data_IF_440917970133
#
_entry.id   IF_440917970133
#
_cell.length_a   1.000
_cell.length_b   1.000
_cell.length_c   1.000
_cell.angle_alpha   90.00
_cell.angle_beta   90.00
_cell.angle_gamma   90.00
#
_symmetry.space_group_name_H-M   'P 1'
#
loop_
_entity.id
_entity.type
_entity.pdbx_description
1 polymer ?
#
# COMPACT_ATOMS: atom_id res chain seq x y z
N UNK A 1 -90.65 -17.31 14.34
CA UNK A 1 -89.88 -18.16 13.84
C UNK A 1 -88.85 -16.97 12.77
N UNK A 2 -87.26 -16.80 13.22
CA UNK A 2 -86.72 -16.29 12.11
C UNK A 2 -85.19 -16.80 11.93
N UNK A 3 -84.93 -17.45 10.66
CA UNK A 3 -83.66 -18.34 10.46
C UNK A 3 -82.94 -17.72 9.85
N UNK A 4 -81.74 -18.09 11.12
CA UNK A 4 -80.26 -16.76 11.11
C UNK A 4 -79.13 -17.96 9.90
N UNK A 5 -78.88 -17.74 8.75
CA UNK A 5 -77.99 -18.61 8.04
C UNK A 5 -76.64 -18.30 8.41
N UNK A 6 -75.96 -19.13 8.49
CA UNK A 6 -74.42 -18.51 8.94
C UNK A 6 -73.23 -18.41 7.56
N UNK A 7 -73.13 -17.49 7.54
CA UNK A 7 -71.65 -17.24 6.16
C UNK A 7 -70.28 -17.74 6.55
N UNK A 8 -70.50 -18.22 6.02
CA UNK A 8 -68.61 -19.18 6.17
C UNK A 8 -68.03 -18.59 5.35
N UNK A 9 -66.58 -17.40 6.02
CA UNK A 9 -66.19 -16.81 5.24
C UNK A 9 -65.11 -17.90 5.08
N UNK A 10 -64.54 -18.01 3.42
CA UNK A 10 -63.34 -19.08 3.22
C UNK A 10 -61.90 -18.16 3.18
N UNK A 11 -61.50 -17.87 3.99
CA UNK A 11 -59.91 -17.45 3.78
C UNK A 11 -58.89 -18.13 3.06
N UNK A 12 -58.84 -17.75 1.79
CA UNK A 12 -57.80 -18.07 1.06
C UNK A 12 -56.19 -17.86 1.73
N UNK A 13 -55.03 -18.28 1.90
CA UNK A 13 -54.28 -18.33 1.92
C UNK A 13 -53.37 -18.38 1.12
N UNK A 14 -52.96 -17.42 0.65
CA UNK A 14 -51.97 -17.08 -0.86
C UNK A 14 -50.67 -17.45 0.04
N UNK A 15 -50.44 -18.96 0.21
CA UNK A 15 -48.78 -18.78 0.16
C UNK A 15 -47.80 -17.98 -1.22
N UNK A 16 -47.51 -17.58 -1.05
CA UNK A 16 -46.25 -16.86 -1.68
C UNK A 16 -45.02 -17.82 -1.56
N UNK A 17 -44.62 -18.43 -2.39
CA UNK A 17 -43.98 -19.36 -2.32
C UNK A 17 -42.26 -18.61 -3.06
N UNK A 18 -41.76 -17.81 -1.93
CA UNK A 18 -40.55 -17.38 -2.25
C UNK A 18 -39.65 -18.12 -2.78
N UNK A 19 -39.11 -17.97 -4.29
CA UNK A 19 -38.18 -19.23 -4.64
C UNK A 19 -36.77 -18.21 -4.19
N UNK A 20 -35.83 -19.32 -3.61
CA UNK A 20 -34.58 -18.63 -3.27
C UNK A 20 -34.23 -17.84 -4.54
N UNK A 21 -33.36 -16.89 -4.02
CA UNK A 21 -32.68 -16.55 -5.46
C UNK A 21 -31.43 -17.13 -5.59
N UNK A 22 -31.32 -17.77 -6.94
CA UNK A 22 -30.09 -18.52 -7.16
C UNK A 22 -28.97 -18.09 -6.60
N UNK A 23 -27.97 -18.35 -5.99
CA UNK A 23 -26.83 -17.56 -5.63
C UNK A 23 -26.03 -17.64 -6.95
N UNK A 24 -25.71 -16.42 -7.47
CA UNK A 24 -25.14 -15.98 -8.45
C UNK A 24 -23.44 -16.08 -8.11
N UNK A 25 -22.64 -17.00 -8.70
CA UNK A 25 -21.75 -17.49 -8.52
C UNK A 25 -20.99 -16.15 -8.51
N UNK A 26 -19.99 -16.48 -7.48
CA UNK A 26 -18.97 -15.29 -7.14
C UNK A 26 -18.30 -15.03 -8.24
N UNK A 27 -18.05 -13.85 -9.04
CA UNK A 27 -17.01 -13.89 -10.05
C UNK A 27 -15.35 -13.89 -9.44
N UNK A 28 -14.95 -14.47 -10.35
CA UNK A 28 -13.34 -14.84 -10.23
C UNK A 28 -12.11 -13.96 -11.03
N UNK A 29 -11.47 -13.46 -10.50
CA UNK A 29 -10.40 -12.66 -11.42
C UNK A 29 -9.06 -12.89 -10.77
N UNK A 30 -7.76 -12.30 -11.54
CA UNK A 30 -6.39 -12.18 -10.97
C UNK A 30 -6.38 -10.90 -10.99
N UNK A 31 -5.75 -10.69 -9.66
CA UNK A 31 -5.45 -9.44 -9.36
C UNK A 31 -4.23 -9.15 -10.42
N UNK A 32 -4.47 -7.37 -10.76
CA UNK A 32 -3.35 -6.53 -11.47
C UNK A 32 -2.38 -6.13 -10.60
N UNK A 33 -1.12 -6.76 -10.10
CA UNK A 33 -0.18 -6.31 -9.29
C UNK A 33 0.78 -4.73 -10.27
N UNK A 34 1.55 -4.25 -9.11
CA UNK A 34 1.96 -3.02 -9.93
C UNK A 34 3.38 -2.53 -8.81
N UNK A 35 4.11 -2.57 -9.44
CA UNK A 35 5.32 -1.95 -8.62
C UNK A 35 5.40 -0.65 -8.26
N UNK A 36 6.14 -0.40 -7.26
CA UNK A 36 6.09 1.73 -7.04
C UNK A 36 7.17 1.97 -8.12
N UNK A 37 6.50 3.15 -8.85
CA UNK A 37 5.35 4.13 -7.70
C UNK A 37 4.50 3.77 -8.48
N UNK A 38 4.20 2.76 -9.57
CA UNK A 38 2.50 2.73 -10.09
C UNK A 38 1.87 1.37 -9.34
N UNK A 39 0.32 2.04 -9.84
CA UNK A 39 -1.03 1.45 -9.24
C UNK A 39 -1.32 0.18 -10.28
N UNK A 40 -1.91 -0.52 -9.39
CA UNK A 40 -3.19 -1.28 -10.68
C UNK A 40 -4.22 0.27 -10.92
N UNK A 41 -4.93 -0.26 -12.32
CA UNK A 41 -6.11 0.83 -12.41
C UNK A 41 -7.08 0.14 -11.67
N UNK A 42 -7.79 1.30 -11.50
CA UNK A 42 -9.03 1.48 -10.76
C UNK A 42 -10.23 0.20 -10.61
N UNK A 43 -10.89 -0.18 -10.03
CA UNK A 43 -12.10 -1.08 -9.96
C UNK A 43 -12.93 -0.90 -10.84
N UNK A 44 -13.28 -1.05 -11.72
CA UNK A 44 -14.65 -1.04 -12.53
C UNK A 44 -16.15 -1.96 -11.98
N UNK A 45 -15.94 -2.84 -11.77
CA UNK A 45 -16.68 -3.73 -11.78
C UNK A 45 -17.50 -3.33 -10.07
N UNK A 46 -19.16 -3.28 -9.68
CA UNK A 46 -19.96 -3.19 -8.83
C UNK A 46 -20.40 -4.34 -7.76
N UNK A 47 -19.90 -4.79 -8.31
CA UNK A 47 -19.95 -6.49 -7.35
C UNK A 47 -18.60 -6.94 -7.09
N UNK A 48 -18.88 -8.00 -5.26
CA UNK A 48 -17.59 -8.53 -4.96
C UNK A 48 -17.25 -9.64 -5.93
N UNK A 49 -15.62 -9.78 -5.71
CA UNK A 49 -15.25 -10.73 -6.24
C UNK A 49 -14.72 -11.66 -5.82
N UNK A 50 -13.45 -13.18 -5.87
CA UNK A 50 -12.69 -13.71 -5.37
C UNK A 50 -11.84 -13.33 -6.64
N UNK A 51 -10.86 -12.24 -5.64
CA UNK A 51 -9.48 -12.00 -6.30
C UNK A 51 -8.12 -12.46 -6.28
N UNK A 52 -7.73 -13.42 -6.95
CA UNK A 52 -6.89 -14.19 -6.78
C UNK A 52 -5.33 -13.20 -7.04
N UNK A 53 -4.20 -13.75 -5.97
CA UNK A 53 -3.31 -12.48 -5.92
C UNK A 53 -1.94 -13.53 -5.25
N UNK A 54 -1.09 -13.88 -5.99
CA UNK A 54 -0.07 -14.59 -5.98
C UNK A 54 1.03 -13.67 -5.94
N UNK A 55 1.62 -13.90 -4.95
CA UNK A 55 3.04 -13.57 -4.46
C UNK A 55 4.01 -14.59 -4.50
N UNK A 56 5.38 -14.02 -4.47
CA UNK A 56 6.64 -15.02 -4.49
C UNK A 56 7.21 -14.38 -3.18
N UNK A 57 8.05 -14.41 -2.25
CA UNK A 57 8.88 -13.75 -1.45
C UNK A 57 10.52 -14.53 -2.20
N UNK A 58 11.21 -13.58 -1.82
CA UNK A 58 12.59 -13.44 -2.75
C UNK A 58 13.65 -12.81 -1.76
N UNK A 59 15.04 -13.87 -1.40
CA UNK A 59 15.94 -12.97 -0.53
C UNK A 59 16.69 -12.74 -1.88
N UNK A 60 17.35 -11.30 -1.97
CA UNK A 60 17.95 -10.80 -3.40
C UNK A 60 18.61 -9.78 -2.74
N UNK A 61 19.85 -9.73 -3.57
CA UNK A 61 20.71 -8.63 -3.48
C UNK A 61 20.29 -7.26 -4.04
N UNK A 62 20.51 -6.33 -3.91
CA UNK A 62 19.53 -5.17 -4.70
C UNK A 62 20.95 -4.05 -4.39
N UNK A 63 20.34 -3.08 -5.16
CA UNK A 63 21.38 -1.85 -4.61
C UNK A 63 20.36 -0.95 -3.88
N UNK A 64 20.99 -0.26 -2.96
CA UNK A 64 20.49 0.43 -1.57
C UNK A 64 20.46 1.85 -2.04
N UNK A 65 21.71 2.52 -2.32
CA UNK A 65 21.78 3.82 -2.57
C UNK A 65 23.11 3.55 -4.10
N UNK A 66 22.96 4.16 -4.99
CA UNK A 66 23.96 4.60 -6.32
C UNK A 66 25.18 5.09 -5.66
N UNK A 67 26.65 4.80 -5.69
CA UNK A 67 28.11 5.47 -5.40
C UNK A 67 28.77 5.48 -6.36
N UNK A 68 30.06 6.76 -6.45
CA UNK A 68 30.50 6.97 -7.09
C UNK A 68 31.22 6.19 -8.01
N UNK A 69 32.33 5.15 -7.39
CA UNK A 69 32.90 4.30 -7.94
C UNK A 69 32.19 2.81 -7.86
N UNK A 70 31.32 2.72 -6.87
CA UNK A 70 30.38 1.09 -6.92
C UNK A 70 29.57 1.68 -5.86
N UNK A 71 28.16 0.73 -6.45
CA UNK A 71 27.23 1.19 -5.25
C UNK A 71 27.04 0.07 -4.19
N UNK A 72 26.04 1.15 -2.90
CA UNK A 72 25.77 0.40 -1.40
C UNK A 72 24.98 -1.18 -2.12
N UNK A 73 25.21 -1.87 -1.89
CA UNK A 73 24.36 -2.81 -2.01
C UNK A 73 24.04 -3.51 -0.53
N UNK A 74 22.77 -4.34 -0.47
CA UNK A 74 21.90 -4.60 0.46
C UNK A 74 21.48 -6.00 0.36
N UNK A 75 21.28 -6.97 0.86
CA UNK A 75 20.53 -8.22 1.05
C UNK A 75 19.14 -8.19 1.36
N UNK A 76 18.50 -7.76 0.45
CA UNK A 76 16.99 -7.82 0.71
C UNK A 76 15.92 -9.05 0.74
N UNK A 77 15.23 -8.82 1.57
CA UNK A 77 13.91 -9.58 1.69
C UNK A 77 12.65 -9.00 1.22
N UNK A 78 12.22 -9.46 0.07
CA UNK A 78 11.33 -9.13 -0.84
C UNK A 78 9.85 -9.55 -1.05
N UNK A 79 8.72 -9.46 -1.09
CA UNK A 79 7.65 -9.65 -1.73
C UNK A 79 8.02 -9.64 -3.67
N UNK A 80 7.87 -10.46 -4.55
CA UNK A 80 8.03 -10.93 -5.85
C UNK A 80 9.38 -10.20 -6.26
N UNK A 81 10.23 -9.77 -5.52
CA UNK A 81 11.83 -9.02 -5.84
C UNK A 81 12.02 -8.07 -5.95
N UNK A 82 10.77 -6.63 -5.23
CA UNK A 82 11.14 -5.88 -5.21
C UNK A 82 11.16 -4.80 -3.58
N UNK A 83 11.17 -3.51 -3.51
CA UNK A 83 10.99 -3.08 -2.25
C UNK A 83 10.98 -1.93 -2.35
N UNK A 84 9.40 -1.17 -2.40
CA UNK A 84 8.56 -2.28 -1.74
C UNK A 84 7.90 -3.43 -2.19
N UNK A 85 7.07 -4.04 -1.82
CA UNK A 85 6.44 -5.09 -2.57
C UNK A 85 5.49 -4.75 -3.09
N UNK A 86 4.79 -5.60 -4.30
CA UNK A 86 3.59 -4.95 -4.81
C UNK A 86 2.41 -4.00 -4.99
N UNK A 87 2.12 -3.01 -5.07
CA UNK A 87 0.67 -2.70 -4.58
C UNK A 87 -0.71 -3.61 -5.10
N UNK A 88 -1.11 -4.24 -3.81
CA UNK A 88 -2.72 -5.12 -4.72
C UNK A 88 -3.59 -3.71 -3.85
N UNK A 89 -4.84 -4.02 -4.68
CA UNK A 89 -6.50 -3.15 -5.55
C UNK A 89 -6.87 -4.21 -5.27
N UNK A 90 -7.99 -4.45 -4.01
CA UNK A 90 -9.85 -4.66 -4.03
C UNK A 90 -10.20 -4.15 -3.66
N UNK A 91 -11.48 -4.45 -3.78
CA UNK A 91 -12.73 -3.84 -3.08
C UNK A 91 -13.46 -4.35 -1.79
N UNK A 92 -14.08 -3.43 -1.33
CA UNK A 92 -14.25 -3.87 -0.06
C UNK A 92 -15.64 -5.10 -0.35
N UNK A 93 -15.83 -6.27 -0.17
CA UNK A 93 -16.76 -7.06 0.42
C UNK A 93 -16.10 -8.22 -0.65
N UNK A 94 -14.87 -8.16 -1.40
CA UNK A 94 -13.89 -9.33 -2.04
C UNK A 94 -13.51 -9.98 -1.30
N UNK A 95 -13.26 -11.31 -1.79
CA UNK A 95 -12.81 -12.44 -1.09
C UNK A 95 -11.04 -12.18 -1.69
N UNK A 96 -10.24 -11.99 -0.97
CA UNK A 96 -8.83 -11.81 -1.53
C UNK A 96 -8.80 -13.45 -1.20
N UNK A 97 -8.47 -14.49 -2.35
CA UNK A 97 -7.63 -15.63 -2.74
C UNK A 97 -6.42 -15.36 -2.68
N UNK A 98 -5.32 -15.30 -1.61
CA UNK A 98 -3.89 -15.20 -1.37
C UNK A 98 -3.18 -16.84 -1.90
N UNK A 99 -2.16 -16.78 -2.77
CA UNK A 99 -1.36 -17.90 -2.74
C UNK A 99 0.17 -17.36 -2.35
N UNK A 100 1.08 -17.50 -1.42
CA UNK A 100 2.12 -17.13 -1.10
C UNK A 100 3.18 -18.56 -1.05
N UNK A 101 4.03 -18.02 -1.95
CA UNK A 101 5.18 -18.96 -2.63
C UNK A 101 6.27 -18.84 -1.97
N UNK A 102 7.03 -19.20 -0.78
CA UNK A 102 8.51 -19.12 -0.96
C UNK A 102 9.05 -19.84 -1.62
N UNK A 103 9.99 -18.75 -1.80
CA UNK A 103 11.50 -19.28 -3.06
C UNK A 103 12.50 -20.22 -2.38
N UNK A 104 12.39 -21.25 -3.40
CA UNK A 104 13.16 -22.22 -2.90
C UNK A 104 15.17 -21.74 -2.73
N UNK A 105 15.48 -20.84 -2.97
CA UNK A 105 16.67 -20.15 -2.82
C UNK A 105 17.07 -19.51 -1.00
N UNK A 106 15.83 -19.05 -0.62
CA UNK A 106 15.64 -18.44 0.27
C UNK A 106 16.18 -19.22 2.06
N UNK A 107 16.59 -18.83 2.55
CA UNK A 107 17.23 -19.23 3.93
C UNK A 107 16.34 -19.28 4.82
N UNK A 108 15.07 -18.17 4.84
CA UNK A 108 14.34 -18.04 5.98
C UNK A 108 13.20 -18.84 5.57
N UNK A 109 12.26 -19.02 6.93
CA UNK A 109 10.80 -19.07 6.55
C UNK A 109 10.18 -17.90 6.50
N UNK A 110 9.15 -17.66 5.50
CA UNK A 110 7.95 -16.29 5.46
C UNK A 110 6.48 -16.49 5.27
N UNK A 111 5.64 -15.44 5.44
CA UNK A 111 4.67 -15.15 5.90
C UNK A 111 3.89 -14.33 5.37
N UNK A 112 2.87 -13.51 5.73
CA UNK A 112 2.29 -12.54 5.15
C UNK A 112 1.20 -12.35 6.31
N UNK A 113 1.55 -10.76 7.09
CA UNK A 113 0.09 -10.06 7.52
C UNK A 113 -0.13 -9.07 6.78
N UNK A 114 -1.33 -8.97 6.60
CA UNK A 114 -2.04 -7.99 6.14
C UNK A 114 -3.01 -7.27 6.94
N UNK A 115 -2.60 -5.97 7.31
CA UNK A 115 -3.52 -5.09 7.76
C UNK A 115 -4.91 -4.62 7.55
N UNK A 116 -5.43 -5.09 6.35
CA UNK A 116 -6.56 -5.31 5.86
C UNK A 116 -7.74 -6.42 6.28
N UNK A 117 -6.88 -7.44 6.88
CA UNK A 117 -7.43 -8.85 7.11
C UNK A 117 -7.66 -8.14 8.26
N UNK A 118 -9.37 -8.42 8.73
CA UNK A 118 -10.06 -8.97 9.93
C UNK A 118 -9.65 -10.35 10.84
N UNK A 119 -8.70 -10.41 11.77
CA UNK A 119 -8.49 -11.75 12.08
C UNK A 119 -7.16 -12.28 12.56
N UNK A 120 -7.42 -12.68 14.05
CA UNK A 120 -5.65 -12.91 14.67
C UNK A 120 -4.52 -12.63 13.33
N UNK A 121 -3.70 -12.47 13.59
CA UNK A 121 -2.45 -11.86 12.83
C UNK A 121 -2.21 -11.42 11.52
N UNK A 122 -3.51 -10.90 10.90
CA UNK A 122 -3.35 -10.41 9.98
C UNK A 122 -3.09 -11.76 8.41
N UNK A 123 -3.55 -12.72 9.20
CA UNK A 123 -3.19 -13.69 8.10
C UNK A 123 -1.79 -14.67 8.28
N UNK A 124 -0.93 -13.96 8.83
CA UNK A 124 0.63 -14.76 9.32
C UNK A 124 0.48 -16.23 9.61
N UNK A 125 0.03 -16.45 10.61
CA UNK A 125 -0.81 -18.01 10.94
C UNK A 125 -0.89 -18.69 9.91
N UNK A 126 -1.37 -18.40 8.79
CA UNK A 126 -2.01 -19.35 7.90
C UNK A 126 -1.29 -19.27 6.75
N UNK A 127 -0.09 -18.25 6.66
CA UNK A 127 0.85 -18.06 5.51
C UNK A 127 1.97 -18.74 5.73
N UNK A 128 2.57 -19.06 6.34
CA UNK A 128 3.98 -19.62 7.08
C UNK A 128 4.39 -20.58 6.05
N UNK A 129 5.29 -19.79 5.38
CA UNK A 129 5.72 -21.43 4.64
C UNK A 129 7.38 -21.17 4.42
N UNK A 130 7.81 -21.89 4.51
CA UNK A 130 9.18 -22.73 4.74
C UNK A 130 9.24 -22.67 3.18
N UNK A 131 10.85 -22.59 3.00
CA UNK A 131 11.47 -22.27 1.65
C UNK A 131 11.27 -23.48 0.77
N UNK A 132 10.60 -23.40 -0.61
CA UNK A 132 9.97 -23.76 -1.73
C UNK A 132 8.44 -24.62 -1.30
N UNK A 133 8.36 -23.95 -0.10
CA UNK A 133 6.73 -24.18 -0.46
C UNK A 133 5.59 -23.17 -0.55
N UNK A 134 4.67 -23.48 -0.90
CA UNK A 134 3.66 -22.74 -0.79
C UNK A 134 1.99 -22.75 0.10
N UNK A 135 1.63 -21.37 0.70
CA UNK A 135 0.67 -21.38 1.18
C UNK A 135 -0.74 -20.75 0.59
N UNK A 136 -1.85 -21.08 0.48
CA UNK A 136 -2.91 -20.54 0.31
C UNK A 136 -4.16 -20.38 2.02
N UNK A 137 -4.14 -18.93 1.36
CA UNK A 137 -5.65 -18.37 2.35
C UNK A 137 -6.64 -17.75 1.67
N UNK A 138 -7.36 -17.22 2.42
CA UNK A 138 -9.10 -16.72 2.08
C UNK A 138 -9.38 -15.60 3.16
N UNK A 139 -9.20 -14.44 2.65
CA UNK A 139 -9.35 -12.97 3.40
C UNK A 139 -10.91 -12.61 2.83
N UNK A 140 -11.83 -12.10 3.74
CA UNK A 140 -13.11 -11.56 3.46
C UNK A 140 -12.42 -9.86 3.41
N UNK A 141 -12.28 -9.03 2.61
CA UNK A 141 -12.09 -7.09 2.80
C UNK A 141 -13.25 -6.64 3.17
N UNK A 142 -12.85 -6.50 4.75
CA UNK A 142 -14.19 -6.12 5.10
C UNK A 142 -14.42 -4.09 5.42
N UNK A 143 -13.30 -3.69 5.65
CA UNK A 143 -13.12 -2.08 5.30
C UNK A 143 -12.36 -1.86 4.63
N UNK A 144 -12.95 -0.81 3.88
CA UNK A 144 -11.96 0.23 3.05
C UNK A 144 -10.85 1.13 3.59
N UNK A 145 -9.88 0.60 2.79
CA UNK A 145 -9.07 1.78 3.65
C UNK A 145 -7.59 1.54 2.85
N UNK A 146 -6.03 2.17 3.24
CA UNK A 146 -4.94 1.89 1.98
C UNK A 146 -4.33 1.22 3.48
N UNK A 147 -3.81 0.35 3.38
CA UNK A 147 -3.28 -0.56 4.64
C UNK A 147 -1.61 -1.14 3.87
N UNK A 148 -1.05 -0.86 5.14
CA UNK A 148 0.39 -2.18 4.94
C UNK A 148 0.28 -3.32 4.63
N UNK A 149 1.06 -4.20 4.61
CA UNK A 149 1.28 -6.07 4.61
C UNK A 149 2.47 -5.85 4.77
N UNK A 150 3.14 -7.19 5.30
CA UNK A 150 4.63 -7.00 5.79
C UNK A 150 4.52 -9.06 6.23
N UNK A 151 5.61 -9.05 5.73
CA UNK A 151 6.53 -10.64 6.89
C UNK A 151 6.28 -10.23 8.06
N UNK A 152 5.88 -10.96 9.28
CA UNK A 152 5.45 -11.54 10.31
C UNK A 152 6.30 -13.22 10.40
N UNK A 153 6.97 -13.11 9.76
CA UNK A 153 7.74 -14.48 10.46
C UNK A 153 8.68 -13.98 11.05
N UNK A 154 9.38 -15.00 12.43
CA UNK A 154 9.76 -14.67 13.50
C UNK A 154 11.56 -14.75 12.83
N UNK A 155 12.53 -13.87 13.61
CA UNK A 155 12.32 -12.44 13.97
C UNK A 155 11.59 -12.16 12.89
N UNK A 156 10.43 -10.94 13.77
CA UNK A 156 9.59 -10.35 12.58
C UNK A 156 10.37 -8.79 12.29
N UNK A 157 10.79 -8.14 13.00
CA UNK A 157 11.94 -6.68 13.39
C UNK A 157 13.02 -7.29 12.00
N UNK A 158 13.69 -8.04 11.66
CA UNK A 158 14.51 -8.25 10.64
C UNK A 158 13.60 -8.60 9.39
N UNK A 159 12.90 -9.26 8.58
CA UNK A 159 12.05 -9.51 7.83
C UNK A 159 11.58 -7.88 7.77
N UNK A 160 11.22 -7.37 8.53
CA UNK A 160 10.21 -5.84 8.09
C UNK A 160 11.74 -4.55 7.58
N UNK A 161 12.96 -4.98 8.65
CA UNK A 161 14.20 -4.33 8.29
C UNK A 161 14.76 -5.13 6.99
N UNK A 162 14.83 -5.71 6.75
CA UNK A 162 15.40 -6.51 5.63
C UNK A 162 14.39 -5.98 4.26
N UNK A 163 13.30 -5.68 3.75
CA UNK A 163 12.28 -5.10 2.88
C UNK A 163 10.93 -5.64 2.79
N UNK A 164 10.55 -6.77 3.44
CA UNK A 164 9.46 -7.62 3.45
C UNK A 164 8.29 -6.64 4.25
N UNK A 165 7.71 -5.94 3.03
CA UNK A 165 6.96 -4.86 2.91
C UNK A 165 6.15 -4.55 1.91
N UNK A 166 4.82 -4.26 1.45
CA UNK A 166 3.92 -3.33 0.29
C UNK A 166 2.72 -2.46 1.26
N UNK A 167 2.01 -2.32 0.16
CA UNK A 167 0.63 -2.19 0.45
C UNK A 167 -0.75 -2.62 -0.75
N UNK A 168 -1.69 -2.90 0.44
CA UNK A 168 -3.00 -3.04 -0.13
C UNK A 168 -3.90 -1.86 -0.13
N UNK A 169 -4.67 -1.72 -1.27
CA UNK A 169 -6.00 -0.53 -0.97
C UNK A 169 -7.25 -1.97 -1.04
N UNK A 170 -8.06 -1.37 -0.34
CA UNK A 170 -9.47 -1.84 0.30
C UNK A 170 -10.53 -0.92 -0.42
N UNK A 171 -10.86 -0.66 -1.91
CA UNK A 171 -11.70 0.43 -2.38
C UNK A 171 -12.84 0.29 -1.90
N UNK A 172 -13.82 1.40 -1.50
CA UNK A 172 -14.91 1.18 -1.15
C UNK A 172 -16.08 0.81 -2.44
N UNK A 173 -17.04 0.45 -1.92
CA UNK A 173 -17.86 0.25 -2.57
C UNK A 173 -18.33 1.09 -4.05
N UNK A 174 -18.46 1.97 -3.64
CA UNK A 174 -18.52 3.29 -4.52
C UNK A 174 -17.23 3.65 -5.56
N UNK A 175 -16.01 3.07 -5.31
CA UNK A 175 -15.04 3.66 -5.93
C UNK A 175 -14.11 4.67 -5.17
N UNK A 176 -13.40 4.78 -5.56
CA UNK A 176 -12.53 6.27 -5.30
C UNK A 176 -12.88 7.63 -5.99
N UNK A 177 -13.05 8.46 -5.86
CA UNK A 177 -12.95 9.83 -6.75
C UNK A 177 -12.21 9.70 -8.36
N UNK A 178 -12.60 10.19 -9.24
CA UNK A 178 -11.48 10.37 -10.23
C UNK A 178 -10.29 11.20 -9.76
N UNK A 179 -9.20 10.29 -10.07
CA UNK A 179 -7.69 11.09 -10.30
C UNK A 179 -6.88 10.93 -11.62
N UNK A 180 -6.40 12.10 -12.18
CA UNK A 180 -5.71 11.59 -13.02
C UNK A 180 -4.26 11.05 -13.19
N UNK A 181 -3.87 10.98 -12.23
CA UNK A 181 -2.60 10.38 -11.43
C UNK A 181 -2.52 9.91 -10.33
N UNK A 182 -1.87 9.02 -10.36
CA UNK A 182 -2.22 7.79 -8.83
C UNK A 182 -0.90 7.21 -8.74
N UNK A 183 -0.54 7.70 -7.57
CA UNK A 183 1.19 7.30 -7.54
C UNK A 183 0.94 5.94 -6.29
N UNK A 184 2.11 5.29 -5.97
CA UNK A 184 2.48 4.15 -5.05
C UNK A 184 3.86 5.11 -4.09
N UNK A 185 3.73 5.52 -3.21
CA UNK A 185 5.11 5.99 -2.43
C UNK A 185 4.62 5.38 -1.22
N UNK A 186 6.37 5.13 -0.46
CA UNK A 186 6.70 4.22 0.67
C UNK A 186 7.29 4.57 0.91
N UNK A 187 7.44 5.02 2.06
CA UNK A 187 8.82 5.35 3.12
C UNK A 187 8.90 4.38 4.05
N UNK A 188 10.38 4.06 4.18
CA UNK A 188 11.28 2.85 4.96
C UNK A 188 12.32 3.42 5.80
N UNK A 189 12.69 2.65 6.49
CA UNK A 189 14.18 2.82 7.33
C UNK A 189 15.26 1.48 7.00
N UNK A 190 16.57 1.77 6.83
CA UNK A 190 17.44 0.72 6.86
C UNK A 190 18.75 0.92 7.82
N UNK A 191 18.69 0.12 8.47
CA UNK A 191 19.46 0.06 9.59
C UNK A 191 21.38 -0.86 9.27
N UNK A 192 21.96 0.01 9.22
CA UNK A 192 23.05 -0.44 8.22
C UNK A 192 24.31 -0.71 8.82
N UNK A 193 25.44 -1.95 8.81
CA UNK A 193 26.17 -1.45 9.85
C UNK A 193 27.43 -0.85 9.10
N UNK A 194 27.63 -0.43 8.03
CA UNK A 194 28.43 0.38 7.47
C UNK A 194 27.45 1.87 7.42
N UNK A 195 28.59 2.72 7.46
CA UNK A 195 27.91 4.19 6.99
C UNK A 195 26.92 3.96 5.64
N UNK A 196 26.34 5.63 5.62
CA UNK A 196 25.28 5.80 4.18
C UNK A 196 26.39 6.34 3.36
N UNK A 197 26.72 5.23 2.18
CA UNK A 197 27.40 5.90 1.11
C UNK A 197 28.43 5.04 0.95
N UNK A 198 28.59 3.60 2.43
CA UNK A 198 29.88 2.75 1.49
C UNK A 198 29.72 1.58 0.48
N UNK A 199 30.25 2.03 -0.52
CA UNK A 199 30.65 1.05 -1.45
C UNK A 199 30.91 -0.32 -1.47
N UNK A 200 29.78 -1.41 -1.57
CA UNK A 200 30.03 -2.69 -1.77
C UNK A 200 28.92 -3.22 -0.81
N UNK A 201 28.79 -4.16 -0.19
CA UNK A 201 27.71 -5.16 0.34
C UNK A 201 27.72 -4.71 1.89
N UNK A 202 26.81 -3.95 2.41
CA UNK A 202 26.36 -4.28 3.58
C UNK A 202 25.45 -4.86 4.40
N UNK A 203 25.05 -5.07 5.47
CA UNK A 203 23.93 -6.02 5.81
C UNK A 203 23.09 -4.94 6.93
N UNK A 204 22.48 -5.66 7.91
CA UNK A 204 21.36 -5.25 8.79
C UNK A 204 22.10 -4.97 9.72
N UNK A 205 22.39 -4.29 10.93
CA UNK A 205 22.69 -4.07 12.31
C UNK A 205 21.55 -3.67 13.31
N UNK A 206 21.34 -4.56 13.91
CA UNK A 206 19.89 -4.66 14.88
C UNK A 206 20.32 -3.68 16.01
N UNK A 207 21.84 -3.29 15.89
CA UNK A 207 22.16 -2.51 16.98
C UNK A 207 21.75 -1.14 16.79
N UNK A 208 21.76 -0.51 15.36
CA UNK A 208 21.26 0.61 15.04
C UNK A 208 20.11 0.77 15.23
N UNK A 209 19.04 -0.22 14.85
CA UNK A 209 17.99 -0.97 14.83
C UNK A 209 17.25 -0.31 16.29
N UNK A 210 17.52 -1.38 17.29
CA UNK A 210 16.98 -1.35 18.52
C UNK A 210 17.23 0.67 19.45
N UNK A 211 18.46 1.24 18.85
CA UNK A 211 18.74 2.72 19.28
C UNK A 211 17.88 3.36 18.35
N UNK A 212 16.66 3.24 17.21
CA UNK A 212 16.39 3.51 16.39
C UNK A 212 16.86 4.81 15.76
N UNK A 213 18.31 4.84 15.36
CA UNK A 213 18.92 5.39 14.16
C UNK A 213 19.40 4.81 13.17
N UNK A 214 18.64 4.85 12.45
CA UNK A 214 18.49 4.51 10.77
C UNK A 214 19.72 5.03 9.94
N UNK A 215 20.31 4.32 9.17
CA UNK A 215 21.33 4.87 7.91
C UNK A 215 20.37 5.14 6.77
N UNK A 216 19.98 4.84 6.62
CA UNK A 216 19.07 5.52 5.43
C UNK A 216 17.51 5.39 5.96
N UNK A 217 17.03 6.45 5.43
CA UNK A 217 15.25 6.55 5.28
C UNK A 217 14.91 7.07 4.46
N UNK A 218 14.42 6.33 3.16
CA UNK A 218 14.00 6.68 1.90
C UNK A 218 12.82 6.16 1.04
N UNK A 219 12.33 6.64 0.16
CA UNK A 219 11.38 6.26 -0.56
C UNK A 219 11.20 5.47 -1.61
N UNK A 220 10.22 4.20 -1.38
CA UNK A 220 10.22 2.89 -2.87
C UNK A 220 11.73 2.18 -2.17
N UNK A 221 11.92 2.41 -1.27
CA UNK A 221 12.97 1.05 -0.85
C UNK A 221 14.80 1.56 -1.50
N UNK A 222 14.99 2.22 -1.79
CA UNK A 222 16.04 2.86 -2.20
C UNK A 222 16.25 4.43 -2.26
N UNK A 223 17.45 4.64 -1.97
CA UNK A 223 18.00 6.17 -1.97
C UNK A 223 18.07 6.72 -3.13
N UNK A 224 17.43 7.74 -3.48
CA UNK A 224 17.52 8.33 -5.41
C UNK A 224 16.11 7.78 -6.02
N UNK A 225 15.27 6.46 -5.01
CA UNK A 225 14.34 6.04 -6.55
C UNK A 225 13.46 7.01 -6.81
N UNK A 226 13.16 8.00 -6.06
CA UNK A 226 12.12 9.20 -6.70
C UNK A 226 13.07 10.60 -7.36
N UNK A 227 14.22 10.33 -7.63
CA UNK A 227 14.63 11.56 -8.88
C UNK A 227 14.78 10.87 -9.85
N UNK A 228 15.62 11.83 -10.81
CA UNK A 228 16.26 11.92 -12.17
C UNK A 228 15.41 11.11 -12.48
N UNK A 229 15.10 9.98 -13.32
CA UNK A 229 14.83 8.80 -14.01
C UNK A 229 13.80 8.50 -13.50
N UNK A 230 13.64 8.36 -12.02
CA UNK A 230 12.76 8.03 -11.26
C UNK A 230 11.15 9.01 -10.59
N UNK A 231 11.86 10.31 -11.12
CA UNK A 231 10.54 11.43 -10.73
C UNK A 231 9.47 11.22 -11.16
N UNK A 232 8.53 11.22 -10.48
CA UNK A 232 6.90 10.99 -10.48
C UNK A 232 6.47 12.33 -12.02
N UNK A 233 5.79 11.87 -12.49
CA UNK A 233 5.06 12.79 -13.81
C UNK A 233 3.31 12.80 -14.13
N UNK A 234 3.70 14.29 -14.06
CA UNK A 234 2.28 14.75 -14.17
C UNK A 234 2.07 16.18 -14.70
N UNK A 235 1.05 16.93 -14.96
CA UNK A 235 0.62 17.86 -16.21
C UNK A 235 -0.06 18.52 -15.16
N UNK A 236 0.15 19.90 -14.91
CA UNK A 236 -0.66 21.08 -14.69
C UNK A 236 -1.83 20.95 -14.80
N UNK A 237 -3.08 21.23 -14.08
CA UNK A 237 -4.36 20.57 -14.22
C UNK A 237 -5.09 19.18 -13.97
N UNK A 238 -3.67 18.28 -13.39
CA UNK A 238 -3.90 16.87 -13.47
C UNK A 238 -4.51 17.13 -11.85
N UNK A 239 -5.11 15.95 -11.18
CA UNK A 239 -5.22 15.75 -9.61
C UNK A 239 -5.01 14.70 -9.65
N UNK A 240 -3.76 14.49 -8.23
CA UNK A 240 -3.15 13.71 -8.37
C UNK A 240 -3.78 13.28 -7.15
N UNK A 241 -3.25 11.83 -7.39
CA UNK A 241 -3.45 11.00 -5.41
C UNK A 241 -2.21 10.33 -5.66
N UNK A 242 -1.83 10.48 -4.41
CA UNK A 242 -0.71 9.76 -3.87
C UNK A 242 -0.91 8.73 -2.59
N UNK A 243 -0.72 7.13 -2.70
CA UNK A 243 -0.85 6.33 -1.63
C UNK A 243 0.38 6.04 -1.26
N UNK A 244 0.46 6.77 0.10
CA UNK A 244 1.52 6.89 0.65
C UNK A 244 1.62 5.87 1.97
N UNK A 245 2.58 5.31 2.29
CA UNK A 245 2.87 3.89 3.16
C UNK A 245 3.91 4.80 4.16
N UNK A 246 4.22 4.37 5.33
CA UNK A 246 5.01 4.18 6.01
C UNK A 246 5.63 2.86 6.79
N UNK A 247 6.33 2.20 6.62
CA UNK A 247 6.50 1.03 7.18
C UNK A 247 7.56 1.41 8.67
N UNK A 248 8.19 2.07 8.69
CA UNK A 248 8.78 2.50 9.63
C UNK A 248 10.60 1.72 9.43
N UNK A 249 10.25 0.52 10.20
CA UNK A 249 9.95 -0.23 11.27
C UNK A 249 9.70 1.28 12.76
N UNK A 250 10.52 2.53 13.02
CA UNK A 250 10.42 3.16 14.50
C UNK A 250 10.38 4.70 14.01
N UNK A 251 10.27 4.96 12.98
CA UNK A 251 10.00 6.66 12.65
C UNK A 251 9.10 7.15 11.98
N UNK A 252 8.12 7.47 12.64
CA UNK A 252 6.63 8.54 12.16
C UNK A 252 7.35 9.36 10.96
N UNK A 253 6.52 9.76 9.94
CA UNK A 253 6.97 10.05 8.82
C UNK A 253 6.05 11.23 9.03
N UNK A 254 6.93 12.71 8.78
CA UNK A 254 6.21 13.93 8.40
C UNK A 254 5.66 14.32 7.14
N UNK A 255 4.57 13.29 6.34
CA UNK A 255 4.55 13.73 4.79
C UNK A 255 4.50 14.77 3.74
N UNK A 256 5.13 15.55 3.31
CA UNK A 256 5.00 16.83 2.92
C UNK A 256 5.31 16.95 1.32
N UNK A 257 4.61 17.92 0.72
CA UNK A 257 5.16 18.23 -0.62
C UNK A 257 5.43 19.68 -1.14
N UNK A 258 6.47 20.04 -0.90
CA UNK A 258 7.04 21.09 -1.10
C UNK A 258 6.38 21.93 -2.34
N UNK A 259 5.55 22.94 -2.31
CA UNK A 259 5.13 24.06 -3.57
C UNK A 259 3.51 23.64 -3.69
N UNK A 260 3.36 22.58 -2.76
CA UNK A 260 1.71 22.15 -2.63
C UNK A 260 1.53 22.22 -1.27
N UNK A 261 -0.43 22.54 -1.24
CA UNK A 261 -1.33 21.91 -0.15
C UNK A 261 -2.10 21.07 -0.90
N UNK A 262 -2.15 19.72 0.21
CA UNK A 262 -3.10 18.46 0.30
C UNK A 262 -4.92 19.13 0.31
N UNK A 263 -5.26 19.24 -1.02
CA UNK A 263 -6.60 19.23 -1.09
C UNK A 263 -7.37 18.57 -0.06
N UNK A 264 -7.07 17.27 0.00
CA UNK A 264 -7.54 16.17 0.82
C UNK A 264 -6.94 15.38 1.44
N UNK A 265 -6.88 14.91 2.44
CA UNK A 265 -6.14 14.16 3.36
C UNK A 265 -6.70 12.65 4.08
N UNK A 266 -6.80 11.95 3.68
CA UNK A 266 -7.57 10.60 4.36
C UNK A 266 -6.42 10.08 5.45
N UNK A 267 -6.45 10.32 6.79
CA UNK A 267 -5.29 10.33 7.39
C UNK A 267 -5.39 8.91 7.83
N UNK A 268 -4.45 7.88 7.93
CA UNK A 268 -4.25 6.67 8.63
C UNK A 268 -4.82 5.83 7.97
N UNK A 269 -5.09 6.02 6.70
CA UNK A 269 -5.51 5.76 5.59
C UNK A 269 -6.97 5.17 5.08
N UNK A 270 -7.57 5.60 6.25
CA UNK A 270 -9.50 5.56 6.75
C UNK A 270 -10.12 6.01 5.27
N UNK A 271 -10.91 5.18 4.76
CA UNK A 271 -11.56 5.76 3.22
C UNK A 271 -12.90 5.35 3.89
N UNK A 272 -13.48 5.85 5.09
CA UNK A 272 -14.78 5.29 5.75
C UNK A 272 -15.15 6.37 6.07
N UNK A 273 -14.65 7.38 6.41
CA UNK A 273 -14.65 8.95 7.08
C UNK A 273 -13.86 10.01 6.17
N UNK A 274 -14.74 11.22 5.93
CA UNK A 274 -14.86 12.52 5.03
C UNK A 274 -13.53 12.70 5.65
N UNK A 275 -12.41 12.97 4.53
CA UNK A 275 -11.10 13.93 4.41
C UNK A 275 -10.76 15.27 4.85
N UNK A 276 -10.12 15.18 5.90
CA UNK A 276 -9.62 16.54 6.15
C UNK A 276 -9.02 17.31 5.22
N UNK A 277 -9.01 18.67 4.81
CA UNK A 277 -8.90 19.50 3.72
C UNK A 277 -8.02 20.50 3.99
N UNK A 278 -6.78 21.26 3.12
CA UNK A 278 -6.42 22.01 2.88
C UNK A 278 -5.24 22.32 4.08
N UNK A 279 -4.22 20.70 4.27
CA UNK A 279 -3.34 20.41 4.89
C UNK A 279 -2.29 20.33 4.06
N UNK A 280 -0.97 20.92 5.03
CA UNK A 280 0.35 21.15 4.30
C UNK A 280 0.86 19.96 4.42
N UNK A 281 1.06 19.11 5.73
CA UNK A 281 2.19 18.10 6.63
C UNK A 281 1.20 16.79 7.01
N UNK A 282 1.09 15.78 6.64
CA UNK A 282 0.05 14.55 7.07
C UNK A 282 1.38 14.56 8.25
N UNK A 283 1.08 13.64 9.23
CA UNK A 283 1.61 12.28 10.27
C UNK A 283 1.42 11.08 9.74
N UNK A 284 2.05 10.18 9.08
CA UNK A 284 2.57 9.22 8.52
C UNK A 284 2.78 8.09 10.06
N UNK A 285 2.03 7.27 10.73
CA UNK A 285 2.80 6.26 12.11
C UNK A 285 3.82 5.59 11.48
N UNK A 286 4.45 4.37 11.56
CA UNK A 286 4.99 3.49 11.75
C UNK A 286 4.20 1.92 11.15
N UNK A 287 3.81 1.51 10.08
CA UNK A 287 3.36 0.69 10.16
C UNK A 287 1.51 0.91 9.65
N UNK A 288 2.04 2.55 9.09
CA UNK A 288 0.47 3.07 8.64
C UNK A 288 0.65 3.66 7.36
N UNK A 289 -0.33 4.51 7.24
CA UNK A 289 -0.96 4.90 5.50
C UNK A 289 -1.26 5.99 5.42
N UNK A 290 -1.38 7.03 4.49
CA UNK A 290 -2.54 8.11 3.74
C UNK A 290 -2.62 7.91 2.98
N UNK A 291 -3.79 8.42 2.31
CA UNK A 291 -4.22 9.15 1.16
C UNK A 291 -4.44 10.65 0.90
N UNK A 292 -3.20 11.38 0.40
CA UNK A 292 -3.11 12.40 -0.34
C UNK A 292 -3.82 12.57 -1.48
N UNK A 293 -4.49 14.30 -1.96
CA UNK A 293 -5.05 14.30 -3.27
C UNK A 293 -4.58 15.60 -3.02
N UNK A 294 -4.29 16.31 -4.47
CA UNK A 294 -4.11 17.93 -4.68
C UNK A 294 -3.98 17.95 -6.17
N UNK A 295 -4.48 19.29 -6.67
CA UNK A 295 -4.49 19.92 -8.09
C UNK A 295 -3.37 20.48 -8.68
N UNK A 296 -2.34 20.28 -9.26
CA UNK A 296 -1.25 20.97 -9.84
C UNK A 296 -1.57 22.22 -10.72
N UNK A 297 -1.62 23.33 -10.55
CA UNK A 297 -1.53 24.77 -10.73
C UNK A 297 -0.35 25.64 -11.40
N UNK A 298 0.82 24.99 -11.50
CA UNK A 298 1.84 25.87 -11.82
C UNK A 298 3.45 24.43 -12.09
N UNK A 299 3.59 24.60 -13.34
CA UNK A 299 4.72 23.69 -13.65
C UNK A 299 6.16 23.59 -13.29
N UNK A 300 6.87 22.86 -13.04
CA UNK A 300 7.72 22.97 -12.05
C UNK A 300 8.10 21.54 -11.12
N UNK A 301 9.14 21.13 -10.66
CA UNK A 301 9.72 20.44 -9.55
C UNK A 301 9.25 20.77 -8.40
N UNK A 302 8.41 19.98 -8.04
CA UNK A 302 7.61 19.55 -6.01
C UNK A 302 8.67 18.55 -5.76
N UNK A 303 9.11 19.10 -4.58
CA UNK A 303 9.41 17.92 -3.70
C UNK A 303 9.00 17.17 -2.43
N UNK A 304 8.74 16.04 -2.87
CA UNK A 304 8.21 15.40 -1.58
C UNK A 304 9.30 14.69 -1.06
N UNK A 305 8.98 15.45 1.02
CA UNK A 305 9.87 15.06 2.01
C UNK A 305 9.30 14.24 2.75
N UNK A 306 10.26 13.50 3.73
CA UNK A 306 9.81 13.49 5.66
C UNK A 306 10.24 14.64 5.85
N UNK A 307 9.41 15.78 6.38
CA UNK A 307 9.54 17.16 7.33
C UNK A 307 10.48 16.77 8.17
N UNK A 308 10.29 16.19 9.25
CA UNK A 308 11.53 15.94 9.96
C UNK A 308 13.09 16.23 9.34
N UNK A 309 13.00 17.39 8.97
CA UNK A 309 13.88 17.58 7.84
C UNK A 309 15.42 17.18 7.12
N UNK A 310 16.21 17.00 8.10
CA UNK A 310 17.45 16.25 8.47
C UNK A 310 17.35 15.14 7.70
N UNK A 311 15.97 13.95 7.62
CA UNK A 311 15.92 12.55 7.10
C UNK A 311 15.47 12.83 5.31
N UNK A 312 16.33 13.76 4.71
CA UNK A 312 16.29 14.24 3.41
C UNK A 312 17.78 13.72 2.93
N UNK A 313 18.65 14.17 4.26
CA UNK A 313 20.11 13.55 3.84
C UNK A 313 20.29 12.22 4.00
N UNK A 314 19.28 11.74 4.57
CA UNK A 314 19.35 10.65 4.39
C UNK A 314 18.38 9.71 3.47
N UNK A 315 17.85 10.36 2.46
CA UNK A 315 17.13 9.62 1.52
C UNK A 315 15.99 9.90 1.13
N UNK A 316 14.74 10.22 2.11
CA UNK A 316 13.74 10.71 2.24
C UNK A 316 13.19 11.77 1.31
N UNK A 317 13.49 12.00 0.41
CA UNK A 317 13.47 12.78 -1.06
C UNK A 317 12.74 12.17 -2.26
N UNK A 318 12.19 12.85 -2.94
CA UNK A 318 11.43 12.76 -4.07
C UNK A 318 11.32 13.53 -5.29
N UNK A 319 11.16 13.80 -6.12
CA UNK A 319 10.47 15.01 -7.49
C UNK A 319 9.50 14.43 -8.17
N UNK A 320 8.37 15.22 -7.96
CA UNK A 320 7.26 15.57 -8.81
C UNK A 320 7.17 15.85 -9.57
N UNK A 321 7.63 16.04 -10.98
CA UNK A 321 7.52 16.94 -12.11
C UNK A 321 5.87 17.08 -12.75
N UNK A 322 5.60 18.83 -12.82
CA UNK A 322 4.66 19.28 -13.23
C UNK A 322 4.98 19.75 -15.16
N UNK A 323 4.41 19.06 -15.56
CA UNK A 323 4.62 19.47 -17.49
C UNK A 323 3.39 20.45 -17.38
N UNK A 324 3.47 21.49 -18.13
CA UNK A 324 2.36 22.68 -18.72
C UNK A 324 2.90 24.14 -18.67
N UNK A 325 2.02 25.09 -19.20
CA UNK A 325 2.37 26.21 -19.06
C UNK A 325 2.75 27.08 -18.04
N UNK A 326 3.39 28.19 -18.46
CA UNK A 326 3.69 29.03 -16.56
C UNK A 326 2.90 29.28 -16.71
N UNK A 327 2.43 30.09 -15.28
CA UNK A 327 1.33 30.53 -14.48
C UNK A 327 1.66 32.10 -13.58
N UNK A 328 2.12 32.76 -14.24
CA UNK A 328 2.16 34.21 -13.59
C UNK A 328 1.62 34.64 -12.78
N UNK A 329 0.32 34.75 -12.87
CA UNK A 329 -0.53 35.11 -11.78
C UNK A 329 -0.22 33.98 -9.99
N UNK A 330 0.15 33.45 -10.71
CA UNK A 330 0.27 32.29 -9.55
C UNK A 330 1.41 32.08 -8.82
N UNK A 331 2.53 32.37 -9.63
CA UNK A 331 4.12 32.06 -9.26
C UNK A 331 5.24 32.34 -10.25
N UNK A 332 5.73 33.59 -9.48
CA UNK A 332 6.94 34.30 -10.46
C UNK A 332 8.32 34.40 -9.97
#
# INVERSE_FOLDING_TARGET
>A
MIHKWPFVVAVLAVLALSRPAAARAEAVENAVLATAPNVPPPITRKTPAVVKVALETKEVEGVLMEGFAAPTKYPFWTFNGTVPGPFIRVREGDTLALSLKNGSGNSMAHNIDLHAVTGPGGGAAVTLAKPGETKTARFKMLVPGLYVYHCAAPPVTDHIANGMYGMILVEPKEGLAHADKEFYVMQSEFYTKQEMGFEGMTTYDPTKAEAEDPTYIVFNGKHGALMEDGALKAKVGDRVRIFFGNIGPNKISSFHIIGTIFDRVYREGGLTSEPERGIQTTLVPAGGAAVVEFGLKVPGNYTLVDHAIFRLEKGAVGILTAEGPDAPELYR
#
